data_IF_162848621803
#
_entry.id   IF_162848621803
#
_cell.length_a   1.000
_cell.length_b   1.000
_cell.length_c   1.000
_cell.angle_alpha   90.00
_cell.angle_beta   90.00
_cell.angle_gamma   90.00
#
_symmetry.space_group_name_H-M   'P 1'
#
loop_
_entity.id
_entity.type
_entity.pdbx_description
1 polymer ?
#
# COMPACT_ATOMS: atom_id res chain seq x y z
N UNK A 1 33.14 -1.72 10.41
CA UNK A 1 32.33 -1.45 11.03
C UNK A 1 30.99 -1.50 10.17
N UNK A 2 30.43 -3.27 10.51
CA UNK A 2 29.05 -3.29 9.68
C UNK A 2 28.52 -2.34 9.61
N UNK A 3 28.12 -2.22 8.13
CA UNK A 3 27.15 -0.82 7.60
C UNK A 3 25.70 -1.49 8.29
N UNK A 4 25.30 -1.27 9.23
CA UNK A 4 23.43 -1.28 9.64
C UNK A 4 22.64 -0.89 8.63
N UNK A 5 22.28 -1.59 8.32
CA UNK A 5 20.54 -0.80 7.06
C UNK A 5 19.33 -0.86 8.49
N UNK A 6 18.28 0.27 8.53
CA UNK A 6 17.19 0.33 9.53
C UNK A 6 16.54 -0.13 7.66
N UNK A 7 15.18 -0.66 8.51
CA UNK A 7 14.47 -1.13 7.63
C UNK A 7 13.15 -0.41 8.34
N UNK A 8 12.01 0.29 7.41
CA UNK A 8 11.32 1.47 7.81
C UNK A 8 9.74 1.11 7.49
N UNK A 9 8.60 0.51 8.13
CA UNK A 9 6.70 -0.03 7.15
C UNK A 9 5.94 0.65 8.12
N UNK A 10 5.64 2.07 7.31
CA UNK A 10 4.26 2.76 8.00
C UNK A 10 3.53 3.47 6.64
N UNK A 11 2.48 2.40 6.74
CA UNK A 11 1.95 3.42 5.60
C UNK A 11 1.80 4.75 5.09
N UNK A 12 1.71 5.79 6.42
CA UNK A 12 1.85 7.15 6.13
C UNK A 12 3.35 7.40 5.77
N UNK A 13 4.11 6.20 5.36
CA UNK A 13 5.17 7.16 4.67
C UNK A 13 4.83 7.33 3.26
N UNK A 14 4.40 6.65 2.87
CA UNK A 14 3.47 6.83 1.61
C UNK A 14 3.10 8.67 1.13
N UNK A 15 2.77 9.04 2.21
CA UNK A 15 2.52 10.84 1.87
C UNK A 15 3.45 11.47 2.85
N UNK A 16 4.75 10.87 2.98
CA UNK A 16 5.91 11.78 3.36
C UNK A 16 7.32 11.37 2.62
N UNK A 17 6.98 11.01 1.57
CA UNK A 17 8.60 10.50 0.87
C UNK A 17 9.66 11.41 0.69
N UNK A 18 8.89 12.94 0.20
CA UNK A 18 10.06 14.28 0.05
C UNK A 18 10.48 14.45 1.44
N UNK A 19 9.63 14.58 2.51
CA UNK A 19 10.30 14.65 4.10
C UNK A 19 11.37 13.63 4.26
N UNK A 20 10.95 12.20 4.12
CA UNK A 20 11.99 11.18 4.28
C UNK A 20 13.40 11.19 3.52
N UNK A 21 13.13 11.40 2.31
CA UNK A 21 14.37 11.95 1.33
C UNK A 21 15.20 13.24 2.12
N UNK A 22 14.71 14.15 2.87
CA UNK A 22 15.73 15.33 3.49
C UNK A 22 16.67 14.55 5.00
N UNK A 23 16.08 13.84 5.31
CA UNK A 23 15.62 12.91 6.13
C UNK A 23 17.20 12.21 6.44
N UNK A 24 16.64 11.25 5.87
CA UNK A 24 17.65 10.02 4.77
C UNK A 24 18.12 9.41 3.57
N UNK A 25 18.85 10.87 3.11
CA UNK A 25 19.28 11.23 1.81
C UNK A 25 20.46 9.65 1.58
N UNK A 26 19.91 9.06 0.20
CA UNK A 26 20.27 7.95 0.02
C UNK A 26 19.30 6.47 0.21
N UNK A 27 18.31 6.88 1.30
CA UNK A 27 17.37 6.24 1.34
C UNK A 27 17.44 4.89 0.40
N UNK A 28 16.53 3.35 -0.10
CA UNK A 28 16.26 3.42 -0.95
C UNK A 28 14.78 3.27 -0.57
N UNK A 29 13.83 2.91 -1.82
CA UNK A 29 12.61 2.84 -1.43
C UNK A 29 11.63 1.68 -1.91
N UNK A 30 10.82 0.82 -1.38
CA UNK A 30 10.35 -0.46 -1.48
C UNK A 30 8.59 0.00 -1.84
N UNK A 31 8.15 0.17 -3.21
CA UNK A 31 6.59 0.25 -2.87
C UNK A 31 5.89 -0.91 -3.23
N UNK A 32 4.96 -1.29 -2.28
CA UNK A 32 4.66 -2.49 -1.87
C UNK A 32 3.16 -2.12 -2.81
N UNK A 33 2.78 -2.72 -3.83
CA UNK A 33 1.59 -2.54 -4.62
C UNK A 33 0.40 -3.25 -4.24
N UNK A 34 -0.69 -3.43 -4.43
CA UNK A 34 -1.78 -4.60 -4.29
C UNK A 34 -3.20 -3.90 -5.16
N UNK A 35 -3.62 -4.94 -5.71
CA UNK A 35 -5.02 -4.69 -6.60
C UNK A 35 -5.99 -4.27 -5.59
N UNK A 36 -6.47 -3.14 -6.26
CA UNK A 36 -7.59 -1.87 -5.66
C UNK A 36 -8.71 -2.81 -5.22
N UNK A 37 -9.18 -4.15 -5.77
CA UNK A 37 -10.45 -4.44 -5.10
C UNK A 37 -10.09 -5.00 -4.14
N UNK A 38 -9.20 -5.93 -3.58
CA UNK A 38 -9.00 -6.94 -2.56
C UNK A 38 -8.42 -5.74 -1.45
N UNK A 39 -7.77 -4.42 -1.99
CA UNK A 39 -7.46 -3.82 -0.89
C UNK A 39 -8.36 -2.74 -0.58
N UNK A 40 -9.07 -2.15 -1.11
CA UNK A 40 -9.94 -1.32 -1.12
C UNK A 40 -11.24 -2.33 -0.38
N UNK A 41 -11.69 -3.38 -0.63
CA UNK A 41 -12.32 -4.11 0.67
C UNK A 41 -11.69 -4.08 1.71
N UNK A 42 -11.05 -4.23 2.12
CA UNK A 42 -9.87 -4.32 3.32
C UNK A 42 -10.33 -3.34 3.96
N UNK A 43 -9.76 -2.18 3.41
CA UNK A 43 -9.90 -0.90 4.03
C UNK A 43 -11.83 -0.77 4.26
N UNK A 44 -12.43 -0.85 3.65
CA UNK A 44 -13.84 -0.69 3.91
C UNK A 44 -14.05 -1.80 5.87
N UNK A 45 -13.56 -3.18 5.66
CA UNK A 45 -13.48 -3.25 6.59
C UNK A 45 -12.91 -3.45 7.63
N UNK A 46 -11.46 -2.57 7.61
CA UNK A 46 -11.03 -1.88 9.20
C UNK A 46 -11.49 -0.55 9.41
N UNK A 47 -12.42 0.09 8.56
CA UNK A 47 -13.03 1.43 8.89
C UNK A 47 -14.38 0.76 9.34
N UNK A 48 -14.75 -0.29 9.01
CA UNK A 48 -16.26 -1.11 9.83
C UNK A 48 -16.09 -1.33 11.17
N UNK A 49 -14.42 -1.81 11.26
CA UNK A 49 -14.06 -2.55 12.72
C UNK A 49 -13.62 -1.49 13.88
N UNK A 50 -13.47 -0.41 13.44
CA UNK A 50 -13.50 1.40 14.58
C UNK A 50 -12.17 0.79 15.39
N UNK A 51 -11.11 -0.08 14.55
CA UNK A 51 -9.72 -0.59 15.05
C UNK A 51 -8.75 0.69 14.48
N UNK A 52 -8.83 1.18 13.46
CA UNK A 52 -8.06 1.75 13.06
C UNK A 52 -8.21 3.62 12.77
N UNK A 53 -8.70 4.08 13.79
CA UNK A 53 -9.12 4.96 13.79
C UNK A 53 -7.33 5.74 13.85
N UNK A 54 -7.64 6.47 13.12
CA UNK A 54 -5.93 7.52 12.85
C UNK A 54 -6.32 9.47 13.62
N UNK A 55 -7.59 9.68 12.93
CA UNK A 55 -7.97 10.80 13.61
C UNK A 55 -9.20 11.04 14.40
N UNK A 56 -9.33 11.05 15.66
CA UNK A 56 -10.92 10.71 16.20
C UNK A 56 -11.15 11.81 16.12
N UNK A 57 -10.80 13.49 16.12
CA UNK A 57 -11.21 14.47 16.07
C UNK A 57 -10.36 15.39 14.91
N UNK A 58 -11.80 14.70 13.61
CA UNK A 58 -11.18 15.36 12.45
C UNK A 58 -12.09 17.02 12.09
N UNK A 59 -11.35 17.96 12.47
CA UNK A 59 -12.33 19.13 11.60
C UNK A 59 -12.64 19.40 10.64
N UNK A 60 -14.04 19.35 10.38
CA UNK A 60 -14.57 19.64 9.40
C UNK A 60 -14.89 18.14 8.20
N UNK A 61 -15.09 17.09 9.31
CA UNK A 61 -15.17 15.90 8.97
C UNK A 61 -16.56 15.48 9.65
N UNK A 62 -17.60 14.89 9.28
CA UNK A 62 -18.92 14.67 9.68
C UNK A 62 -19.19 13.08 10.08
N UNK A 63 -18.64 12.47 9.87
CA UNK A 63 -18.92 10.74 9.43
C UNK A 63 -17.96 10.20 11.06
N UNK A 64 -18.01 8.64 11.21
CA UNK A 64 -17.69 8.19 11.98
C UNK A 64 -15.78 8.61 12.22
N UNK A 65 -15.11 8.47 13.55
CA UNK A 65 -14.09 9.18 13.44
C UNK A 65 -13.42 8.14 12.05
N UNK A 66 -12.09 9.31 11.67
CA UNK A 66 -10.97 8.79 10.49
C UNK A 66 -10.52 7.75 10.20
N UNK A 67 -10.76 6.64 9.76
CA UNK A 67 -9.55 5.95 9.90
C UNK A 67 -8.59 5.50 8.59
N UNK A 68 -7.07 5.26 9.07
CA UNK A 68 -6.36 4.69 8.05
C UNK A 68 -5.63 6.16 7.27
N UNK A 69 -5.31 6.22 6.11
CA UNK A 69 -4.83 7.18 6.13
C UNK A 69 -5.47 8.77 5.46
N UNK A 70 -4.55 9.71 5.53
CA UNK A 70 -5.67 11.09 5.19
C UNK A 70 -5.10 11.53 4.08
N UNK A 71 -5.17 11.18 2.95
CA UNK A 71 -4.74 12.27 1.89
C UNK A 71 -5.37 13.67 1.72
N UNK A 72 -4.41 14.35 1.44
CA UNK A 72 -5.25 15.77 0.62
C UNK A 72 -6.29 15.80 -0.02
N UNK A 73 -6.93 16.82 0.14
CA UNK A 73 -8.57 16.42 -0.50
C UNK A 73 -9.71 16.10 0.05
N UNK A 74 -9.40 15.25 1.24
CA UNK A 74 -10.19 14.33 1.72
C UNK A 74 -11.71 15.22 2.12
N UNK A 75 -11.82 16.25 2.53
CA UNK A 75 -12.48 16.94 2.70
C UNK A 75 -13.93 16.99 1.42
N UNK A 76 -13.52 16.65 0.59
CA UNK A 76 -14.83 16.45 -0.88
C UNK A 76 -15.71 14.96 -0.13
N UNK A 77 -14.79 14.54 0.74
CA UNK A 77 -15.04 12.51 0.90
C UNK A 77 -16.22 13.05 1.76
N UNK A 78 -17.43 13.92 2.86
CA UNK A 78 -17.85 14.39 3.30
C UNK A 78 -19.29 13.75 2.86
N UNK A 79 -19.94 13.12 3.35
CA UNK A 79 -21.30 12.12 3.29
C UNK A 79 -21.03 11.54 1.65
N UNK A 80 -19.79 10.90 1.34
CA UNK A 80 -19.67 10.04 0.61
C UNK A 80 -19.57 8.72 1.05
N UNK A 81 -20.34 7.62 0.41
CA UNK A 81 -20.39 6.31 0.57
C UNK A 81 -18.80 6.03 0.89
N UNK A 82 -18.63 4.95 1.75
CA UNK A 82 -17.59 4.07 2.51
C UNK A 82 -16.97 3.57 1.41
N UNK A 83 -17.13 2.90 0.73
CA UNK A 83 -16.27 2.40 -0.76
C UNK A 83 -15.43 3.56 -1.48
N UNK A 84 -16.49 4.79 -1.89
CA UNK A 84 -15.88 5.81 -2.18
C UNK A 84 -14.67 6.51 -1.32
N UNK A 85 -14.76 6.69 -0.28
CA UNK A 85 -13.74 7.35 0.45
C UNK A 85 -12.04 6.31 0.62
N UNK A 86 -12.84 4.93 0.68
CA UNK A 86 -11.69 3.66 0.41
C UNK A 86 -11.43 4.42 -1.07
N UNK A 87 -11.62 4.51 -2.03
CA UNK A 87 -11.16 4.83 -3.35
C UNK A 87 -10.55 5.43 -3.60
N UNK A 88 -11.09 6.49 -3.26
CA UNK A 88 -9.92 7.98 -3.22
C UNK A 88 -8.81 8.01 -2.27
N UNK A 89 -8.71 7.19 -0.73
CA UNK A 89 -7.35 6.62 0.04
C UNK A 89 -6.62 6.31 -0.45
N UNK A 90 -7.43 4.72 -1.39
CA UNK A 90 -6.44 4.07 -2.87
C UNK A 90 -5.47 4.63 -3.47
N UNK A 91 -6.22 5.41 -4.17
CA UNK A 91 -5.92 6.03 -5.46
C UNK A 91 -5.27 7.47 -5.26
N UNK A 92 -5.79 8.12 -4.43
CA UNK A 92 -4.61 9.15 -4.05
C UNK A 92 -3.59 8.65 -3.51
N UNK A 93 -3.57 8.19 -2.53
CA UNK A 93 -2.27 7.74 -2.08
C UNK A 93 -0.82 7.02 -3.26
N UNK A 94 -1.55 6.04 -3.62
CA UNK A 94 -0.94 5.36 -4.79
C UNK A 94 -0.04 6.71 -5.92
N UNK A 95 -0.91 7.44 -6.26
CA UNK A 95 -0.84 8.64 -6.89
C UNK A 95 0.52 9.34 -6.60
N UNK A 96 0.42 10.12 -5.09
CA UNK A 96 1.32 10.39 -4.62
C UNK A 96 2.62 9.76 -4.32
N UNK A 97 2.48 8.02 -3.86
CA UNK A 97 4.11 7.59 -4.14
C UNK A 97 4.20 7.68 -5.57
N UNK A 98 3.59 7.64 -6.57
CA UNK A 98 4.00 7.52 -7.78
C UNK A 98 4.87 8.33 -8.19
N UNK A 99 4.29 9.84 -8.23
CA UNK A 99 4.71 10.93 -8.71
C UNK A 99 5.99 11.56 -7.41
N UNK A 100 6.25 11.02 -6.39
CA UNK A 100 7.14 11.30 -5.49
C UNK A 100 8.66 10.35 -6.18
N UNK A 101 8.23 8.91 -5.85
CA UNK A 101 9.42 8.34 -7.05
C UNK A 101 9.73 8.73 -8.14
N UNK A 102 8.97 9.23 -9.03
CA UNK A 102 9.46 9.65 -10.32
C UNK A 102 10.32 10.28 -10.33
N UNK A 103 10.14 11.13 -9.40
CA UNK A 103 11.98 12.55 -9.22
C UNK A 103 13.17 11.62 -8.61
N UNK A 104 12.86 10.58 -8.03
CA UNK A 104 13.71 9.73 -7.63
C UNK A 104 14.86 9.10 -8.89
N UNK A 105 16.16 8.59 -8.95
CA UNK A 105 16.85 7.91 -9.86
C UNK A 105 16.11 6.47 -9.71
N UNK A 106 15.85 5.96 -10.80
CA UNK A 106 15.31 4.61 -10.84
C UNK A 106 15.91 3.44 -9.98
N UNK A 107 17.26 3.63 -9.39
CA UNK A 107 17.98 2.42 -8.89
C UNK A 107 17.70 2.76 -7.40
N UNK A 108 16.75 3.99 -6.91
CA UNK A 108 16.75 4.28 -5.72
C UNK A 108 15.24 3.52 -5.25
N UNK A 109 14.61 2.92 -6.21
CA UNK A 109 13.38 2.20 -5.89
C UNK A 109 13.10 1.34 -6.58
N UNK A 110 11.96 0.51 -5.85
CA UNK A 110 11.75 -1.16 -6.52
C UNK A 110 10.15 -0.74 -6.09
N UNK A 111 9.51 -1.92 -7.57
CA UNK A 111 8.17 -2.18 -7.28
C UNK A 111 7.75 -3.46 -7.09
N UNK A 112 6.84 -4.17 -5.83
CA UNK A 112 6.89 -4.76 -5.59
C UNK A 112 5.46 -5.67 -5.70
N UNK A 113 5.14 -6.39 -6.10
CA UNK A 113 3.63 -6.67 -5.80
C UNK A 113 3.19 -7.69 -4.93
N UNK A 114 1.88 -7.38 -3.96
CA UNK A 114 1.46 -8.25 -3.27
C UNK A 114 1.33 -9.64 -3.38
N UNK A 115 0.74 -9.72 -4.22
CA UNK A 115 -0.02 -11.15 -4.63
C UNK A 115 1.34 -12.05 -5.39
N UNK A 116 2.41 -11.01 -5.75
CA UNK A 116 3.52 -12.31 -6.22
C UNK A 116 4.06 -12.27 -4.59
N UNK A 117 4.30 -10.96 -4.05
CA UNK A 117 5.75 -11.57 -3.01
C UNK A 117 4.76 -12.54 -1.98
N UNK A 118 3.59 -13.01 -1.90
CA UNK A 118 3.03 -13.82 -1.26
C UNK A 118 2.47 -15.44 -1.75
N UNK A 119 2.67 -15.56 -3.20
CA UNK A 119 2.84 -16.70 -4.27
C UNK A 119 4.45 -16.93 -4.42
N UNK A 120 5.18 -16.24 -4.22
CA UNK A 120 6.64 -16.40 -5.14
C UNK A 120 7.46 -15.75 -3.89
N UNK A 121 7.26 -15.87 -2.45
CA UNK A 121 7.75 -15.74 -1.28
C UNK A 121 9.45 -15.32 -1.77
N UNK A 122 10.02 -16.41 -1.89
CA UNK A 122 11.55 -16.51 -1.66
C UNK A 122 11.95 -16.16 -2.51
N UNK A 123 11.53 -16.21 -3.36
CA UNK A 123 12.25 -15.44 -5.23
C UNK A 123 12.03 -14.44 -5.23
N UNK A 124 10.29 -13.67 -4.34
CA UNK A 124 10.51 -12.25 -4.64
C UNK A 124 11.53 -11.44 -3.67
N UNK A 125 11.50 -11.84 -2.13
CA UNK A 125 12.53 -11.82 -1.18
C UNK A 125 13.78 -11.76 -1.55
N UNK A 126 14.48 -12.64 -2.32
CA UNK A 126 15.89 -12.54 -3.21
C UNK A 126 15.89 -11.41 -3.86
N UNK A 127 15.12 -10.55 -4.65
CA UNK A 127 15.15 -9.80 -5.70
C UNK A 127 14.91 -8.60 -5.04
N UNK A 128 14.39 -8.55 -3.76
CA UNK A 128 14.79 -7.75 -2.59
C UNK A 128 16.16 -7.43 -1.88
N UNK A 129 16.14 -8.34 -1.43
CA UNK A 129 17.68 -8.29 -1.02
C UNK A 129 18.76 -8.10 -1.99
N UNK A 130 18.81 -8.49 -3.00
CA UNK A 130 19.56 -8.10 -4.14
C UNK A 130 19.94 -6.42 -4.33
N UNK A 131 18.25 -5.69 -4.47
CA UNK A 131 17.91 -4.07 -4.50
C UNK A 131 18.41 -3.54 -3.77
N UNK A 132 18.07 -3.81 -1.93
CA UNK A 132 18.91 -3.40 -0.89
C UNK A 132 20.26 -3.87 -0.84
N UNK A 133 21.03 -4.28 -1.69
CA UNK A 133 22.22 -4.74 -1.30
C UNK A 133 22.93 -5.82 -0.08
N UNK A 134 21.35 -6.36 0.39
CA UNK A 134 20.86 -7.18 1.44
C UNK A 134 21.87 -8.67 1.16
N UNK A 135 22.75 -9.49 2.28
CA UNK A 135 22.65 -10.74 1.99
C UNK A 135 21.51 -11.37 2.32
N UNK A 136 20.92 -12.95 1.34
CA UNK A 136 20.49 -13.82 1.69
C UNK A 136 20.64 -14.79 2.51
N UNK A 137 20.86 -14.69 3.87
CA UNK A 137 21.43 -15.69 4.61
C UNK A 137 20.70 -16.80 4.80
N UNK A 138 21.21 -17.66 5.76
CA UNK A 138 20.52 -19.17 5.40
C UNK A 138 19.38 -19.04 6.54
N UNK A 139 19.07 -17.68 7.45
CA UNK A 139 17.98 -17.81 8.56
C UNK A 139 16.85 -17.56 7.77
N UNK A 140 17.20 -16.45 7.06
CA UNK A 140 16.28 -15.41 6.10
C UNK A 140 15.96 -16.53 4.95
N UNK A 141 16.64 -17.49 4.09
CA UNK A 141 16.29 -18.51 3.50
C UNK A 141 14.96 -19.48 4.16
N UNK A 142 15.52 -20.23 4.96
CA UNK A 142 14.81 -21.13 6.19
C UNK A 142 13.17 -20.57 6.51
N UNK A 143 13.58 -18.72 6.74
CA UNK A 143 12.26 -18.11 7.05
C UNK A 143 11.17 -17.92 5.61
N UNK A 144 12.07 -17.55 4.82
CA UNK A 144 10.88 -17.42 3.65
C UNK A 144 10.52 -19.16 2.41
N UNK A 145 11.45 -19.85 3.08
CA UNK A 145 10.82 -20.94 2.14
C UNK A 145 10.00 -21.73 2.99
N UNK A 146 9.04 -21.38 4.44
CA UNK A 146 8.70 -21.60 4.98
C UNK A 146 7.12 -20.83 5.04
N UNK A 147 5.94 -21.42 5.54
CA UNK A 147 4.59 -21.24 5.68
C UNK A 147 4.83 -19.72 6.50
N UNK A 148 4.26 -18.66 5.96
CA UNK A 148 4.36 -17.54 6.87
C UNK A 148 3.28 -17.08 7.26
N UNK A 149 3.48 -16.74 8.82
CA UNK A 149 2.13 -16.29 9.80
C UNK A 149 1.91 -15.66 9.26
N UNK A 150 0.42 -15.42 9.88
CA UNK A 150 -0.43 -14.53 9.60
C UNK A 150 -0.14 -13.15 10.59
N UNK A 151 -0.23 -11.91 9.92
CA UNK A 151 0.02 -11.25 10.42
C UNK A 151 -0.89 -11.07 11.70
N UNK A 152 0.04 -10.42 12.77
CA UNK A 152 -1.15 -9.92 14.13
C UNK A 152 -2.44 -8.99 13.93
N UNK A 153 -2.52 -8.70 12.47
CA UNK A 153 -3.10 -7.52 12.23
C UNK A 153 -4.32 -7.81 11.12
N UNK A 154 -4.22 -9.23 10.86
CA UNK A 154 -4.91 -9.96 10.22
C UNK A 154 -6.46 -10.09 10.86
N UNK A 155 -7.42 -9.64 10.11
CA UNK A 155 -8.54 -10.18 11.21
C UNK A 155 -9.45 -11.04 10.48
N UNK A 156 -9.33 -11.71 9.91
CA UNK A 156 -10.05 -12.88 9.01
C UNK A 156 -8.78 -13.31 7.33
N UNK A 157 -9.16 -14.73 8.02
CA UNK A 157 -8.25 -15.71 6.91
C UNK A 157 -8.07 -14.69 6.05
N UNK A 158 -7.17 -14.74 5.08
CA UNK A 158 -6.84 -14.42 3.45
C UNK A 158 -7.58 -15.80 2.89
N UNK A 159 -8.12 -15.13 2.03
CA UNK A 159 -8.85 -16.15 0.55
C UNK A 159 -8.99 -15.37 -0.45
N UNK A 160 -8.97 -16.39 -1.66
CA UNK A 160 -9.24 -15.62 -3.16
C UNK A 160 -10.64 -15.06 -2.96
N UNK A 161 -10.94 -14.33 -3.76
CA UNK A 161 -11.91 -13.56 -4.38
C UNK A 161 -12.82 -13.08 -2.45
N UNK A 162 -12.26 -12.71 -1.46
CA UNK A 162 -12.99 -12.37 -0.15
C UNK A 162 -13.56 -11.16 -0.36
N UNK A 163 -12.84 -9.83 -1.20
CA UNK A 163 -13.40 -8.91 -2.06
C UNK A 163 -14.59 -8.92 -2.58
N UNK A 164 -15.05 -9.79 -2.96
CA UNK A 164 -16.19 -10.14 -3.57
C UNK A 164 -17.66 -9.60 -2.44
N UNK A 165 -17.46 -9.89 -1.10
CA UNK A 165 -18.38 -9.75 -0.26
C UNK A 165 -18.90 -8.47 0.12
N UNK A 166 -17.88 -7.37 -0.94
CA UNK A 166 -17.89 -5.69 -1.31
C UNK A 166 -18.35 -5.50 -2.72
N UNK A 167 -18.53 -6.48 -3.42
CA UNK A 167 -18.52 -5.97 -4.75
C UNK A 167 -19.42 -5.42 -5.51
N UNK A 168 -20.21 -5.00 -5.25
CA UNK A 168 -21.35 -4.65 -5.73
C UNK A 168 -21.13 -2.92 -5.26
N UNK A 169 -20.19 -2.76 -3.96
CA UNK A 169 -19.96 -1.41 -4.18
C UNK A 169 -18.25 -0.93 -4.32
N UNK A 170 -17.53 -1.87 -5.01
CA UNK A 170 -16.41 -2.24 -5.09
C UNK A 170 -16.31 -1.76 -6.32
N UNK A 171 -17.02 -2.65 -7.63
CA UNK A 171 -17.25 -2.08 -8.60
C UNK A 171 -17.30 -0.86 -9.17
N UNK A 172 -18.18 -0.45 -9.06
CA UNK A 172 -18.44 1.19 -9.09
C UNK A 172 -16.65 1.75 -9.25
N UNK A 173 -16.64 1.72 -8.04
CA UNK A 173 -15.54 2.77 -7.79
C UNK A 173 -14.35 2.37 -8.23
N UNK A 174 -14.11 1.05 -8.74
CA UNK A 174 -12.89 0.67 -9.23
C UNK A 174 -12.63 0.69 -10.53
N UNK A 175 -14.22 0.72 -11.32
CA UNK A 175 -14.24 1.29 -12.86
C UNK A 175 -13.15 2.56 -13.97
N UNK A 176 -12.74 2.41 -14.76
CA UNK A 176 -12.38 2.95 -15.73
C UNK A 176 -13.38 4.27 -16.10
N UNK A 177 -12.54 5.51 -16.18
CA UNK A 177 -13.46 6.60 -16.05
C UNK A 177 -14.25 7.25 -14.42
N UNK A 178 -14.28 6.46 -13.38
CA UNK A 178 -14.42 6.78 -11.92
C UNK A 178 -13.85 8.27 -11.59
N UNK A 179 -14.53 9.39 -11.29
CA UNK A 179 -13.87 10.60 -10.32
C UNK A 179 -12.37 10.46 -9.78
N UNK A 180 -12.30 9.30 -9.03
CA UNK A 180 -10.63 9.29 -8.27
C UNK A 180 -9.87 8.38 -8.83
N UNK A 181 -9.96 7.87 -10.21
CA UNK A 181 -9.25 7.70 -11.23
C UNK A 181 -8.66 6.04 -10.65
N UNK A 182 -9.26 5.35 -9.85
CA UNK A 182 -8.79 4.07 -9.55
C UNK A 182 -8.08 3.10 -10.29
N UNK A 183 -8.75 2.90 -11.44
CA UNK A 183 -8.30 1.88 -12.37
C UNK A 183 -7.32 2.41 -13.37
N UNK A 184 -6.65 4.19 -13.67
CA UNK A 184 -5.75 4.71 -14.22
C UNK A 184 -5.08 4.42 -13.23
N UNK A 185 -4.72 4.65 -12.07
CA UNK A 185 -3.99 4.48 -11.06
C UNK A 185 -3.17 3.37 -11.05
N UNK A 186 -4.46 2.47 -10.75
CA UNK A 186 -3.84 0.84 -10.86
C UNK A 186 -3.00 0.71 -12.60
N UNK A 187 -3.52 1.13 -13.28
CA UNK A 187 -2.71 0.80 -14.56
C UNK A 187 -0.99 1.75 -14.49
N UNK A 188 -1.03 2.66 -14.23
CA UNK A 188 0.07 3.38 -13.72
C UNK A 188 1.17 2.59 -12.73
N UNK A 189 0.70 2.02 -11.49
CA UNK A 189 1.06 0.81 -10.85
C UNK A 189 1.71 -0.12 -11.54
N UNK A 190 1.02 -0.72 -12.25
CA UNK A 190 1.24 -1.82 -12.82
C UNK A 190 2.61 -2.01 -14.12
N UNK A 191 2.34 -0.52 -15.19
CA UNK A 191 3.57 -0.28 -15.34
C UNK A 191 5.36 0.11 -15.12
N UNK A 192 4.95 -0.19 -13.34
CA UNK A 192 6.08 -0.07 -12.64
C UNK A 192 6.94 -1.29 -12.34
N UNK A 193 6.16 -2.35 -12.99
CA UNK A 193 6.38 -4.12 -12.38
C UNK A 193 7.64 -4.46 -14.05
N UNK A 194 6.43 -3.63 -14.97
CA UNK A 194 7.42 -4.11 -16.78
C UNK A 194 8.69 -3.17 -16.71
N UNK A 195 8.98 -1.94 -16.08
CA UNK A 195 9.97 -0.88 -16.33
C UNK A 195 11.56 -1.43 -15.93
N UNK A 196 11.92 -2.41 -16.02
CA UNK A 196 13.18 -3.42 -15.22
C UNK A 196 14.02 -3.57 -16.25
#
# INVERSE_FOLDING_TARGET
IERLRFLEKTPKNGLRQPFLEQVFPGALYLFLMRDPRPNISSMMEAWKSGRWVTYPLLRGWQWPPWSLLLPPGWQQLNGRPLAEICAFQWASTNRIILDDLARLPRERWMACEYDQLTARTEATITGLCEFAQLAMDERLRRRVSAELPLSRYTQTAPEPDKWRRNEQEILPVTRPGHPFGVAETWQRCRQQLESR
#
